data_IF_581760315869
#
_entry.id   IF_581760315869
#
_cell.length_a   1.000
_cell.length_b   1.000
_cell.length_c   1.000
_cell.angle_alpha   90.00
_cell.angle_beta   90.00
_cell.angle_gamma   90.00
#
_symmetry.space_group_name_H-M   'P 1'
#
loop_
_entity.id
_entity.type
_entity.pdbx_description
1 polymer ?
#
# COMPACT_ATOMS: atom_id res chain seq x y z
N UNK A 1 35.70 -6.62 14.96
CA UNK A 1 34.76 -5.69 14.74
C UNK A 1 33.65 -6.36 13.57
N UNK A 2 34.64 -7.12 12.16
CA UNK A 2 34.33 -8.26 10.96
C UNK A 2 33.43 -9.42 11.78
N UNK A 3 33.75 -9.76 12.59
CA UNK A 3 33.56 -11.07 13.23
C UNK A 3 31.78 -10.87 13.73
N UNK A 4 31.87 -9.55 14.42
CA UNK A 4 30.80 -9.10 15.31
C UNK A 4 29.42 -8.91 13.84
N UNK A 5 30.11 -8.53 12.80
CA UNK A 5 28.60 -8.29 12.12
C UNK A 5 28.32 -9.31 11.27
N UNK A 6 29.58 -10.31 11.04
CA UNK A 6 29.89 -11.44 10.17
C UNK A 6 28.08 -12.55 11.45
N UNK A 7 28.79 -12.64 12.61
CA UNK A 7 27.72 -13.15 13.18
C UNK A 7 26.09 -12.43 13.66
N UNK A 8 26.40 -11.41 13.64
CA UNK A 8 25.15 -10.62 13.54
C UNK A 8 24.35 -10.71 12.15
N UNK A 9 24.85 -10.66 10.96
CA UNK A 9 24.15 -10.88 9.55
C UNK A 9 23.51 -12.31 9.89
N UNK A 10 24.41 -13.75 10.24
CA UNK A 10 23.93 -15.14 10.17
C UNK A 10 22.83 -15.38 11.34
N UNK A 11 22.84 -14.33 12.57
CA UNK A 11 21.79 -15.10 13.21
C UNK A 11 20.24 -14.00 12.57
N UNK A 12 20.43 -12.91 12.11
CA UNK A 12 19.46 -12.96 11.55
C UNK A 12 18.72 -13.36 10.69
N UNK A 13 19.65 -14.13 9.41
CA UNK A 13 18.90 -15.09 8.69
C UNK A 13 18.60 -16.32 9.18
N UNK A 14 19.51 -16.64 10.28
CA UNK A 14 18.89 -18.12 11.00
C UNK A 14 17.69 -17.80 11.81
N UNK A 15 17.28 -16.64 12.29
CA UNK A 15 15.84 -16.36 13.04
C UNK A 15 14.79 -15.82 11.78
N UNK A 16 15.00 -15.51 10.55
CA UNK A 16 13.86 -15.27 9.64
C UNK A 16 13.79 -16.44 8.77
N UNK A 17 14.42 -17.63 8.96
CA UNK A 17 14.33 -19.05 8.60
C UNK A 17 13.47 -19.79 9.43
N UNK A 18 13.70 -19.35 10.42
CA UNK A 18 12.69 -20.06 11.90
C UNK A 18 11.40 -19.29 11.85
N UNK A 19 11.42 -18.16 11.47
CA UNK A 19 9.99 -17.93 10.93
C UNK A 19 9.41 -18.31 10.46
N UNK A 20 10.02 -18.08 9.08
CA UNK A 20 9.02 -18.97 7.64
C UNK A 20 9.13 -20.07 8.01
N UNK A 21 9.68 -20.74 8.91
CA UNK A 21 9.55 -22.55 8.71
C UNK A 21 8.08 -22.45 9.87
N UNK A 22 7.99 -21.46 10.69
CA UNK A 22 7.20 -21.57 11.55
C UNK A 22 5.57 -20.90 11.04
N UNK A 23 6.00 -20.26 10.45
CA UNK A 23 4.60 -19.73 8.71
C UNK A 23 4.23 -21.33 8.40
N UNK A 24 4.55 -22.20 8.06
CA UNK A 24 4.45 -23.17 7.52
C UNK A 24 4.24 -24.32 8.21
N UNK A 25 4.42 -24.36 9.46
CA UNK A 25 4.29 -25.12 10.66
C UNK A 25 4.53 -24.55 11.89
N UNK A 26 3.48 -24.18 12.35
CA UNK A 26 3.69 -23.57 13.83
C UNK A 26 4.46 -24.26 15.12
N UNK A 27 4.97 -24.42 15.73
CA UNK A 27 5.58 -24.95 17.12
C UNK A 27 6.31 -24.06 18.46
N UNK A 28 5.69 -22.41 17.96
CA UNK A 28 5.53 -21.51 19.24
C UNK A 28 4.50 -20.81 19.12
N UNK A 29 4.03 -19.78 20.24
CA UNK A 29 2.94 -18.98 20.19
C UNK A 29 3.62 -17.47 19.37
N UNK A 30 2.17 -16.83 18.63
CA UNK A 30 3.35 -15.74 18.48
C UNK A 30 3.51 -14.35 19.31
N UNK A 31 2.90 -14.94 20.47
CA UNK A 31 3.60 -13.73 21.20
C UNK A 31 5.37 -13.80 21.84
N UNK A 32 5.92 -15.19 21.56
CA UNK A 32 6.93 -15.43 22.11
C UNK A 32 8.25 -14.92 20.84
N UNK A 33 7.68 -14.42 19.44
CA UNK A 33 8.64 -14.09 18.58
C UNK A 33 8.79 -12.49 19.32
N UNK A 34 7.90 -11.86 19.70
CA UNK A 34 7.89 -10.48 20.35
C UNK A 34 8.58 -10.17 20.95
N UNK A 35 9.66 -8.87 20.80
CA UNK A 35 10.49 -8.97 21.88
C UNK A 35 9.66 -7.78 22.90
N UNK A 36 9.85 -8.27 24.16
CA UNK A 36 8.89 -7.69 25.26
C UNK A 36 9.71 -6.12 25.68
N UNK A 37 10.62 -5.75 25.56
CA UNK A 37 11.10 -4.58 25.97
C UNK A 37 11.48 -3.37 24.56
N UNK A 38 10.71 -3.96 23.63
CA UNK A 38 10.65 -2.76 22.50
C UNK A 38 9.10 -2.02 23.34
N UNK A 39 9.14 -1.28 23.60
CA UNK A 39 8.19 -0.17 24.25
C UNK A 39 7.70 0.70 23.01
N UNK A 40 6.71 1.30 23.01
CA UNK A 40 6.19 1.92 21.71
C UNK A 40 6.72 3.16 22.05
N UNK A 41 7.10 3.97 22.30
CA UNK A 41 7.88 4.84 22.98
C UNK A 41 9.50 4.69 21.77
N UNK A 42 9.95 3.75 21.64
CA UNK A 42 11.16 3.17 20.93
C UNK A 42 10.71 3.42 19.60
N UNK A 43 9.04 2.68 19.17
CA UNK A 43 8.54 3.22 17.94
C UNK A 43 8.29 4.17 17.21
N UNK A 44 8.59 5.12 18.30
CA UNK A 44 8.38 6.79 17.88
C UNK A 44 6.30 7.07 18.03
N UNK A 45 5.65 5.95 18.16
CA UNK A 45 4.22 5.68 18.30
C UNK A 45 3.83 6.52 19.26
N UNK A 46 3.48 7.93 19.71
CA UNK A 46 2.93 8.54 21.14
C UNK A 46 0.94 7.79 20.95
N UNK A 47 0.40 7.50 22.05
CA UNK A 47 -0.68 7.26 22.06
C UNK A 47 -1.34 8.31 22.09
N UNK A 48 -2.14 9.15 21.19
CA UNK A 48 -3.68 9.26 21.73
C UNK A 48 -4.21 9.88 22.63
N UNK A 49 -4.33 8.53 23.22
CA UNK A 49 -5.14 8.87 24.81
C UNK A 49 -4.91 9.57 26.12
N UNK A 50 -3.71 10.45 26.15
CA UNK A 50 -2.79 10.37 27.54
C UNK A 50 -2.61 12.11 27.45
N UNK A 51 -3.63 13.07 26.19
CA UNK A 51 -3.18 14.54 26.81
C UNK A 51 -5.21 15.42 26.23
N UNK A 52 -5.14 15.53 27.12
CA UNK A 52 -6.44 16.55 27.07
C UNK A 52 -5.62 18.00 26.51
N UNK A 53 -5.47 18.28 25.21
CA UNK A 53 -5.30 19.08 24.49
C UNK A 53 -4.75 19.77 23.25
N UNK A 54 -5.36 20.82 22.39
CA UNK A 54 -5.23 20.53 20.68
C UNK A 54 -3.53 20.95 20.55
N UNK A 55 -3.31 20.03 20.08
CA UNK A 55 -2.12 19.16 20.34
C UNK A 55 -1.20 18.83 18.75
N UNK A 56 -0.48 19.76 18.52
CA UNK A 56 0.35 19.89 17.34
C UNK A 56 1.05 18.44 16.76
N UNK A 57 0.54 17.92 16.21
CA UNK A 57 1.37 16.71 15.55
C UNK A 57 2.99 16.60 15.00
N UNK A 58 4.13 16.20 15.98
CA UNK A 58 5.34 16.54 16.21
C UNK A 58 5.30 15.94 14.77
N UNK A 59 5.55 16.24 13.18
CA UNK A 59 5.45 15.51 12.31
C UNK A 59 6.98 15.05 12.01
N UNK A 60 8.22 15.10 12.75
CA UNK A 60 9.60 13.92 12.39
C UNK A 60 8.84 12.50 13.37
N UNK A 61 8.46 11.84 12.95
CA UNK A 61 8.69 10.49 12.59
C UNK A 61 9.68 9.90 11.77
N UNK A 62 10.90 10.82 12.02
CA UNK A 62 11.80 10.23 11.66
C UNK A 62 12.34 9.12 12.76
N UNK A 63 12.55 7.60 12.35
CA UNK A 63 13.31 6.48 13.06
C UNK A 63 14.23 7.04 13.96
N UNK A 64 15.18 8.10 14.59
CA UNK A 64 16.27 8.70 15.12
C UNK A 64 16.69 7.40 15.59
N UNK A 65 15.96 6.65 16.19
CA UNK A 65 16.82 5.08 16.32
C UNK A 65 16.95 4.24 15.10
N UNK A 66 18.76 4.36 15.38
CA UNK A 66 18.85 3.39 13.92
C UNK A 66 18.98 1.94 14.44
N UNK A 67 18.92 1.84 15.88
CA UNK A 67 18.57 0.40 16.36
C UNK A 67 17.04 -0.36 15.75
N UNK A 68 16.37 1.14 15.64
CA UNK A 68 14.24 0.42 16.08
C UNK A 68 14.59 0.32 14.13
N UNK A 69 14.82 1.20 13.31
CA UNK A 69 15.10 0.89 11.91
C UNK A 69 15.80 -0.25 11.31
N UNK A 70 16.81 -0.62 12.12
CA UNK A 70 17.45 -2.00 11.58
C UNK A 70 16.21 -3.29 12.29
N UNK A 71 15.33 -3.16 13.19
CA UNK A 71 14.55 -3.99 13.43
C UNK A 71 13.95 -4.16 12.64
N UNK A 72 12.83 -3.27 12.65
CA UNK A 72 12.13 -3.34 11.25
C UNK A 72 12.31 -3.52 10.08
N UNK A 73 14.20 -3.39 9.78
CA UNK A 73 14.52 -3.92 8.04
C UNK A 73 14.68 -5.47 8.22
N UNK A 74 15.14 -5.96 9.26
CA UNK A 74 16.10 -7.41 8.97
C UNK A 74 15.12 -8.01 10.21
N UNK A 75 14.26 -7.60 10.83
CA UNK A 75 13.34 -8.88 11.76
C UNK A 75 12.64 -8.13 12.44
N UNK A 76 11.34 -7.62 11.38
CA UNK A 76 9.91 -6.73 11.83
C UNK A 76 9.13 -7.97 12.78
N UNK A 77 9.01 -9.32 11.88
CA UNK A 77 8.09 -9.92 13.54
C UNK A 77 8.42 -10.05 14.82
N UNK A 78 9.74 -9.45 14.99
CA UNK A 78 10.05 -8.89 16.39
C UNK A 78 9.03 -7.67 17.18
N UNK A 79 8.48 -7.68 16.50
CA UNK A 79 7.56 -5.76 16.66
C UNK A 79 5.73 -6.72 16.23
N UNK A 80 4.83 -6.51 17.34
CA UNK A 80 4.04 -7.01 16.86
C UNK A 80 3.62 -6.28 15.82
N UNK A 81 2.43 -7.08 15.15
CA UNK A 81 1.65 -6.49 13.65
C UNK A 81 0.82 -5.31 13.55
N UNK A 82 0.10 -4.93 14.61
CA UNK A 82 -0.52 -3.80 15.31
C UNK A 82 0.30 -2.59 15.00
N UNK A 83 1.48 -2.89 15.79
CA UNK A 83 2.42 -1.75 15.86
C UNK A 83 3.22 -1.79 14.41
N UNK A 84 3.64 -2.54 14.01
CA UNK A 84 3.80 -2.47 12.54
C UNK A 84 3.27 -1.37 11.73
N UNK A 85 2.11 -2.13 11.35
CA UNK A 85 1.01 -0.74 10.72
C UNK A 85 0.51 0.48 11.34
N UNK A 86 0.95 0.55 12.68
CA UNK A 86 0.60 1.88 12.99
C UNK A 86 1.86 2.62 12.56
N UNK A 87 3.16 2.36 12.55
CA UNK A 87 4.44 2.69 12.28
C UNK A 87 4.45 2.94 10.52
N UNK A 88 3.81 1.99 9.98
CA UNK A 88 3.46 2.68 8.74
C UNK A 88 2.39 3.21 8.05
N UNK A 89 1.23 3.38 8.84
CA UNK A 89 0.37 4.74 8.73
C UNK A 89 0.59 5.80 9.14
N UNK A 90 2.15 6.28 10.05
CA UNK A 90 2.21 7.34 10.18
C UNK A 90 3.37 7.86 9.48
N UNK A 91 4.23 6.73 8.75
CA UNK A 91 5.16 7.14 7.27
C UNK A 91 4.26 7.51 6.91
N UNK A 92 3.46 6.90 6.00
CA UNK A 92 2.06 7.24 4.99
C UNK A 92 1.49 8.38 5.14
N UNK A 93 1.25 9.15 6.71
CA UNK A 93 0.72 10.29 6.66
C UNK A 93 1.57 11.46 6.80
N UNK A 94 3.08 11.30 6.65
CA UNK A 94 4.27 12.24 7.12
C UNK A 94 4.52 12.21 5.99
N UNK A 95 4.32 10.99 4.31
CA UNK A 95 4.48 11.55 3.26
C UNK A 95 3.60 12.37 2.30
N UNK A 96 2.27 12.02 3.03
CA UNK A 96 1.30 13.26 2.64
C UNK A 96 1.21 14.59 2.53
N UNK A 97 1.69 14.44 3.92
CA UNK A 97 2.00 15.73 4.31
C UNK A 97 2.82 16.89 3.06
N UNK A 98 4.11 15.86 3.43
CA UNK A 98 5.19 16.47 2.69
C UNK A 98 4.96 16.73 1.31
N UNK A 99 4.13 16.04 0.54
CA UNK A 99 3.48 15.80 -1.07
C UNK A 99 2.78 17.06 -1.06
N UNK A 100 1.45 17.26 -0.21
CA UNK A 100 0.45 18.25 -0.11
C UNK A 100 1.35 19.32 -0.28
N UNK A 101 2.81 19.62 1.31
CA UNK A 101 3.29 21.07 1.13
C UNK A 101 3.90 21.39 -0.05
N UNK A 102 4.31 20.56 -0.20
CA UNK A 102 5.25 20.58 -1.64
C UNK A 102 4.70 21.12 -2.96
N UNK A 103 3.55 20.78 -3.00
CA UNK A 103 2.92 20.58 -4.16
C UNK A 103 1.41 21.97 -3.83
N UNK A 104 0.89 22.38 -2.83
CA UNK A 104 -0.03 23.56 -2.64
C UNK A 104 0.84 24.94 -3.15
N UNK A 105 -0.40 25.31 -3.53
CA UNK A 105 -0.20 27.05 -3.74
C UNK A 105 0.29 27.90 -2.41
N UNK A 106 -0.69 27.46 -1.71
CA UNK A 106 -0.60 28.14 -0.39
C UNK A 106 -0.50 27.19 1.30
N UNK A 107 -0.02 27.91 2.14
CA UNK A 107 -0.30 27.11 3.21
C UNK A 107 -1.49 26.24 3.82
N UNK A 108 -2.62 26.98 3.55
CA UNK A 108 -3.84 26.52 4.09
C UNK A 108 -4.31 25.58 3.04
N UNK A 109 -4.10 25.49 1.96
CA UNK A 109 -4.41 24.47 0.60
C UNK A 109 -3.39 23.15 1.44
N UNK A 110 -1.98 23.09 1.66
CA UNK A 110 -1.80 22.09 2.10
C UNK A 110 -2.03 21.66 3.38
N UNK A 111 -2.61 22.48 4.32
CA UNK A 111 -3.15 21.92 4.98
C UNK A 111 -4.39 21.12 5.51
N UNK A 112 -5.41 21.91 5.01
CA UNK A 112 -6.27 21.18 3.67
C UNK A 112 -6.58 20.19 3.28
N UNK A 113 -5.34 19.49 2.42
CA UNK A 113 -4.95 18.71 1.39
C UNK A 113 -5.65 18.44 0.26
N UNK A 114 -5.97 20.00 -0.06
CA UNK A 114 -6.10 21.18 -0.97
C UNK A 114 -5.51 21.21 -2.09
N UNK A 115 -3.93 20.28 -2.45
CA UNK A 115 -3.31 20.58 -3.70
C UNK A 115 -3.47 20.94 -5.06
N UNK A 116 -2.68 21.42 -5.73
CA UNK A 116 -2.97 21.65 -7.23
C UNK A 116 -2.82 20.15 -7.76
N UNK A 117 -2.24 19.31 -6.91
CA UNK A 117 -1.67 17.82 -7.72
C UNK A 117 -3.29 16.95 -7.61
N UNK A 118 -4.30 17.37 -7.28
CA UNK A 118 -5.59 17.12 -7.51
C UNK A 118 -5.72 16.34 -8.63
N UNK A 119 -5.78 15.37 -9.10
CA UNK A 119 -6.23 13.89 -10.23
C UNK A 119 -7.35 13.75 -10.54
N UNK A 120 -8.31 14.41 -11.92
CA UNK A 120 -9.37 14.39 -12.00
C UNK A 120 -9.53 12.75 -12.69
N UNK A 121 -10.52 11.45 -13.04
CA UNK A 121 -10.17 10.98 -13.60
C UNK A 121 -11.94 10.52 -14.21
N UNK A 122 -11.99 10.09 -15.30
CA UNK A 122 -13.69 10.09 -16.12
C UNK A 122 -13.17 8.82 -16.21
N UNK A 123 -14.12 7.62 -16.17
CA UNK A 123 -14.67 6.34 -16.09
C UNK A 123 -15.54 5.78 -16.23
N UNK A 124 -15.92 5.16 -17.43
CA UNK A 124 -16.80 4.18 -17.53
C UNK A 124 -16.79 2.40 -16.58
N UNK A 125 -17.76 2.54 -16.19
CA UNK A 125 -18.22 1.23 -15.20
C UNK A 125 -17.99 -0.04 -15.71
N UNK A 126 -18.07 -0.14 -17.40
CA UNK A 126 -18.06 -0.77 -17.87
C UNK A 126 -16.45 -1.15 -18.41
N UNK A 127 -15.83 -0.30 -18.48
CA UNK A 127 -14.39 -0.31 -18.82
C UNK A 127 -13.23 0.64 -17.64
N UNK A 128 -13.17 0.16 -16.60
CA UNK A 128 -12.82 0.73 -15.41
C UNK A 128 -11.10 0.63 -15.60
N UNK A 129 -10.90 -0.59 -16.07
CA UNK A 129 -9.23 -0.74 -16.57
C UNK A 129 -8.75 0.44 -17.22
N UNK A 130 -9.13 0.16 -18.38
CA UNK A 130 -8.73 0.61 -19.72
C UNK A 130 -9.09 2.14 -19.37
N UNK A 131 -9.95 2.58 -18.95
CA UNK A 131 -10.34 4.18 -18.56
C UNK A 131 -9.40 4.94 -17.93
N UNK A 132 -8.82 4.17 -16.97
CA UNK A 132 -8.00 4.71 -15.91
C UNK A 132 -6.61 4.55 -16.35
N UNK A 133 -6.58 3.33 -16.82
CA UNK A 133 -5.12 3.27 -17.60
C UNK A 133 -4.37 4.47 -18.79
N UNK A 134 -5.54 5.09 -19.11
CA UNK A 134 -5.40 6.18 -20.19
C UNK A 134 -5.27 7.31 -19.39
N UNK A 135 -6.18 7.44 -18.42
CA UNK A 135 -6.25 8.49 -17.56
C UNK A 135 -4.79 8.85 -16.52
N UNK A 136 -4.61 7.82 -16.10
CA UNK A 136 -3.29 7.47 -14.97
C UNK A 136 -2.37 6.95 -15.33
N UNK A 137 -2.29 6.55 -16.52
CA UNK A 137 -0.60 5.69 -16.45
C UNK A 137 0.32 6.32 -16.52
N UNK A 138 0.58 8.07 -17.06
CA UNK A 138 1.84 9.19 -17.13
C UNK A 138 1.86 9.32 -15.56
N UNK A 139 0.60 9.80 -14.40
CA UNK A 139 0.27 10.42 -13.73
C UNK A 139 1.41 9.58 -12.67
N UNK A 140 2.67 9.15 -12.51
CA UNK A 140 3.31 8.43 -12.09
C UNK A 140 4.05 9.36 -10.52
N UNK A 141 4.62 10.79 -10.99
CA UNK A 141 4.12 11.30 -9.57
C UNK A 141 3.30 12.04 -8.93
N UNK A 142 2.62 12.19 -9.43
CA UNK A 142 1.06 12.74 -9.15
C UNK A 142 0.24 11.66 -8.66
N UNK A 143 -0.04 10.64 -8.53
CA UNK A 143 -0.64 9.13 -8.02
C UNK A 143 -0.63 9.42 -6.50
N UNK A 144 0.19 10.13 -6.13
CA UNK A 144 0.64 10.68 -4.25
C UNK A 144 -0.71 11.99 -3.49
N UNK A 145 -1.28 11.90 -4.87
CA UNK A 145 -2.11 13.40 -4.58
C UNK A 145 -3.71 12.75 -4.81
N UNK A 146 -4.72 14.06 -4.39
CA UNK A 146 -6.02 13.42 -4.19
C UNK A 146 -6.79 12.84 -5.80
N UNK A 147 -7.07 11.85 -5.79
CA UNK A 147 -7.67 11.44 -6.94
C UNK A 147 -8.90 11.40 -7.05
N UNK A 148 -9.33 12.46 -7.67
CA UNK A 148 -11.24 12.90 -7.53
C UNK A 148 -12.10 11.39 -9.06
N UNK A 149 -12.83 10.69 -9.04
CA UNK A 149 -13.21 9.85 -9.83
C UNK A 149 -14.70 10.34 -10.28
N UNK A 150 -15.20 10.87 -11.42
CA UNK A 150 -16.17 10.78 -11.83
C UNK A 150 -16.37 9.95 -12.88
N UNK A 151 -17.85 8.95 -12.43
CA UNK A 151 -18.18 8.24 -13.48
C UNK A 151 -18.82 8.16 -14.50
N UNK A 152 -18.86 8.26 -15.53
CA UNK A 152 -19.56 8.50 -16.92
C UNK A 152 -20.10 7.58 -17.57
N UNK A 153 -21.46 7.62 -18.02
CA UNK A 153 -22.45 6.75 -18.72
C UNK A 153 -21.68 6.52 -20.28
N UNK A 154 -21.91 5.83 -21.10
CA UNK A 154 -21.59 5.25 -22.34
C UNK A 154 -21.17 6.12 -23.21
N UNK A 155 -22.37 7.28 -23.21
CA UNK A 155 -22.36 8.59 -23.76
C UNK A 155 -21.50 9.59 -23.73
N UNK A 156 -20.94 9.23 -22.49
CA UNK A 156 -19.96 10.28 -21.55
C UNK A 156 -20.41 11.36 -20.80
N UNK A 157 -21.68 11.09 -20.60
CA UNK A 157 -22.86 12.09 -19.82
C UNK A 157 -22.53 11.56 -18.39
N UNK A 158 -22.03 12.79 -17.09
CA UNK A 158 -21.68 12.58 -15.42
C UNK A 158 -22.91 11.85 -15.08
N UNK A 159 -22.81 10.89 -14.38
CA UNK A 159 -23.54 9.90 -13.72
C UNK A 159 -23.58 11.37 -12.48
N UNK A 160 -24.42 10.98 -11.45
CA UNK A 160 -24.73 11.98 -10.91
C UNK A 160 -23.96 12.05 -9.67
N UNK A 161 -22.91 12.44 -8.97
CA UNK A 161 -22.02 12.02 -7.59
C UNK A 161 -20.98 13.01 -7.51
N UNK A 162 -21.32 13.69 -6.13
CA UNK A 162 -20.50 14.21 -5.51
C UNK A 162 -19.70 13.92 -4.82
N UNK A 163 -18.53 13.58 -5.32
CA UNK A 163 -16.83 12.97 -4.59
C UNK A 163 -16.45 13.52 -3.31
N UNK A 164 -16.98 13.19 -2.19
CA UNK A 164 -16.69 13.18 -0.47
C UNK A 164 -15.44 12.33 -0.01
N UNK A 165 -14.97 11.62 -0.76
CA UNK A 165 -14.21 10.58 -0.74
C UNK A 165 -14.99 8.65 -0.68
N UNK A 166 -16.34 8.98 -1.32
CA UNK A 166 -16.78 7.56 -1.70
C UNK A 166 -16.95 7.08 -2.83
N UNK A 167 -16.99 8.10 -3.48
CA UNK A 167 -16.63 7.78 -5.33
C UNK A 167 -15.01 6.88 -5.37
N UNK A 168 -13.90 7.58 -4.96
CA UNK A 168 -12.80 7.27 -4.91
C UNK A 168 -12.77 5.41 -4.43
N UNK A 169 -13.29 5.54 -2.79
CA UNK A 169 -12.90 4.15 -2.51
C UNK A 169 -13.80 2.71 -3.42
N UNK A 170 -15.18 3.24 -3.89
CA UNK A 170 -15.66 2.42 -4.82
C UNK A 170 -15.23 1.93 -6.29
N UNK A 171 -14.42 3.42 -6.64
CA UNK A 171 -13.77 2.92 -8.38
C UNK A 171 -12.38 1.59 -7.73
N UNK A 172 -11.92 2.04 -6.52
CA UNK A 172 -10.51 0.98 -6.20
C UNK A 172 -10.85 -0.30 -5.78
N UNK A 173 -12.37 -0.58 -5.05
CA UNK A 173 -12.85 -1.44 -5.06
C UNK A 173 -13.37 -2.19 -6.81
N UNK A 174 -14.01 -1.97 -7.04
CA UNK A 174 -14.64 -2.03 -8.75
C UNK A 174 -13.21 -2.45 -9.88
N UNK A 175 -12.54 -1.28 -9.80
CA UNK A 175 -11.41 -1.44 -10.18
C UNK A 175 -10.42 -3.01 -10.12
N UNK A 176 -10.34 -3.26 -9.07
CA UNK A 176 -9.20 -4.18 -8.13
C UNK A 176 -10.07 -5.40 -8.42
N UNK A 177 -11.64 -5.94 -8.24
CA UNK A 177 -12.15 -6.87 -9.29
C UNK A 177 -12.20 -7.50 -10.43
N UNK A 178 -11.91 -6.15 -11.46
CA UNK A 178 -12.05 -6.00 -12.65
C UNK A 178 -10.85 -6.83 -13.02
N UNK A 179 -9.22 -5.70 -12.54
CA UNK A 179 -8.32 -5.93 -13.09
C UNK A 179 -8.01 -7.39 -12.30
N UNK A 180 -8.39 -7.33 -11.38
CA UNK A 180 -7.62 -9.06 -10.81
C UNK A 180 -8.85 -9.78 -11.39
N UNK A 181 -9.34 -9.98 -11.80
CA UNK A 181 -10.30 -10.94 -12.90
C UNK A 181 -9.77 -11.74 -13.73
N UNK A 182 -9.88 -12.96 -13.60
CA UNK A 182 -8.91 -13.96 -14.92
C UNK A 182 -9.72 -13.77 -16.23
N UNK A 183 -10.81 -13.49 -16.29
CA UNK A 183 -11.40 -12.73 -17.01
C UNK A 183 -10.60 -11.76 -18.00
N UNK A 184 -10.20 -11.23 -17.39
CA UNK A 184 -9.04 -9.51 -18.05
C UNK A 184 -7.62 -9.94 -17.81
N UNK A 185 -7.27 -11.51 -17.70
CA UNK A 185 -6.56 -12.29 -17.75
C UNK A 185 -4.91 -12.11 -17.62
N UNK A 186 -4.67 -10.85 -16.81
CA UNK A 186 -3.58 -10.74 -15.85
C UNK A 186 -2.91 -11.55 -14.90
N UNK A 187 -4.15 -11.84 -14.14
CA UNK A 187 -4.14 -12.49 -13.30
C UNK A 187 -4.78 -14.01 -13.32
N UNK A 188 -4.07 -15.14 -12.60
CA UNK A 188 -5.09 -16.59 -13.11
C UNK A 188 -5.51 -16.89 -11.02
N UNK A 189 -6.20 -17.55 -11.01
CA UNK A 189 -6.06 -18.78 -10.01
C UNK A 189 -5.26 -19.28 -9.73
N UNK A 190 -4.64 -19.82 -8.50
CA UNK A 190 -3.83 -20.84 -8.00
C UNK A 190 -4.79 -22.33 -7.73
N UNK A 191 -4.35 -23.21 -7.55
CA UNK A 191 -5.56 -24.55 -7.30
C UNK A 191 -5.70 -24.20 -5.61
N UNK A 192 -5.67 -22.81 -4.81
CA UNK A 192 -5.87 -22.78 -3.40
C UNK A 192 -6.93 -21.13 -3.85
N UNK A 193 -7.26 -21.29 -5.23
CA UNK A 193 -7.70 -20.46 -5.47
C UNK A 193 -7.30 -18.58 -4.95
N UNK A 194 -6.18 -18.66 -4.57
CA UNK A 194 -5.30 -17.41 -4.32
C UNK A 194 -4.89 -17.20 -5.97
N UNK A 195 -4.93 -15.32 -6.37
CA UNK A 195 -4.44 -15.21 -7.33
C UNK A 195 -2.65 -14.66 -7.15
N UNK A 196 -2.39 -15.20 -8.66
CA UNK A 196 -1.35 -14.85 -9.02
C UNK A 196 -1.09 -14.40 -10.62
N UNK A 197 0.13 -13.96 -10.46
CA UNK A 197 -0.02 -12.76 -11.89
C UNK A 197 0.65 -14.51 -12.92
N UNK A 198 -0.91 -14.04 -14.23
CA UNK A 198 -0.68 -14.82 -15.40
C UNK A 198 0.44 -15.36 -16.02
N UNK A 199 1.47 -15.90 -16.31
CA UNK A 199 2.08 -16.61 -16.90
C UNK A 199 1.93 -16.10 -18.64
N UNK A 200 0.55 -16.42 -19.09
CA UNK A 200 -0.07 -16.60 -20.68
C UNK A 200 -0.65 -15.19 -20.45
N UNK A 201 -0.12 -14.29 -19.67
CA UNK A 201 -1.18 -12.44 -20.16
C UNK A 201 -0.82 -11.88 -21.53
N UNK A 202 0.37 -12.40 -22.18
CA UNK A 202 0.71 -11.55 -23.35
C UNK A 202 -0.31 -12.36 -24.32
N UNK A 203 -0.91 -13.06 -23.73
CA UNK A 203 -2.21 -14.17 -24.99
C UNK A 203 -2.97 -13.88 -24.71
N UNK A 204 -3.51 -14.18 -23.12
CA UNK A 204 -4.68 -14.42 -22.78
C UNK A 204 -5.35 -13.26 -21.53
N UNK A 205 -4.83 -11.98 -21.85
CA UNK A 205 -5.41 -10.25 -21.27
C UNK A 205 -6.22 -9.72 -22.31
N UNK A 206 -6.66 -9.17 -22.03
CA UNK A 206 -7.60 -8.20 -22.85
C UNK A 206 -6.62 -7.44 -23.54
N UNK A 207 -5.74 -6.75 -23.14
CA UNK A 207 -4.78 -5.67 -23.09
C UNK A 207 -3.72 -6.33 -23.96
N UNK A 208 -3.71 -7.72 -24.04
CA UNK A 208 -2.72 -8.58 -25.48
C UNK A 208 -1.21 -8.13 -25.34
N UNK A 209 -0.23 -7.19 -26.29
CA UNK A 209 0.89 -6.95 -26.20
C UNK A 209 1.16 -6.09 -25.44
N UNK A 210 0.41 -5.13 -24.42
CA UNK A 210 0.04 -3.90 -23.50
C UNK A 210 0.87 -4.73 -21.84
N UNK A 211 0.22 -5.84 -22.10
CA UNK A 211 -0.17 -6.73 -20.95
C UNK A 211 1.06 -6.20 -19.49
N UNK A 212 1.78 -6.28 -19.66
CA UNK A 212 3.18 -5.78 -18.87
C UNK A 212 3.29 -4.21 -18.42
N UNK A 213 2.68 -3.08 -19.36
CA UNK A 213 2.54 -1.84 -19.04
C UNK A 213 0.83 -2.12 -18.19
N UNK A 214 -0.05 -3.01 -18.48
CA UNK A 214 -1.18 -3.07 -17.24
C UNK A 214 -0.86 -3.49 -16.21
N UNK A 215 -0.12 -4.33 -15.83
CA UNK A 215 0.60 -4.94 -14.74
C UNK A 215 1.44 -3.62 -14.09
N UNK A 216 2.43 -3.17 -14.75
CA UNK A 216 2.54 -2.09 -13.79
C UNK A 216 1.68 -0.85 -13.34
N UNK A 217 0.61 -0.67 -14.07
CA UNK A 217 -0.24 0.47 -14.01
C UNK A 217 -0.70 -0.22 -12.37
N UNK A 218 -1.65 -1.79 -12.65
CA UNK A 218 -2.51 -2.53 -12.08
C UNK A 218 -1.30 -2.10 -10.52
N UNK A 219 -0.26 -2.42 -10.06
CA UNK A 219 0.57 -2.37 -9.32
C UNK A 219 0.60 -0.98 -8.57
N UNK A 220 0.84 -0.14 -9.34
CA UNK A 220 0.49 1.26 -8.83
C UNK A 220 -0.84 1.30 -8.39
N UNK A 221 -1.83 1.06 -9.03
CA UNK A 221 -3.37 1.31 -8.30
C UNK A 221 -3.39 0.72 -6.77
N UNK A 222 -2.85 -0.77 -6.68
CA UNK A 222 -2.53 -1.39 -5.61
C UNK A 222 -2.02 -0.50 -4.76
N UNK A 223 -1.05 -0.19 -5.22
CA UNK A 223 0.10 0.79 -4.07
C UNK A 223 -0.73 2.13 -3.80
N UNK A 224 -1.43 2.77 -4.37
CA UNK A 224 -2.86 4.21 -4.01
C UNK A 224 -3.44 3.38 -2.92
N UNK A 225 -4.07 2.13 -3.30
CA UNK A 225 -4.92 1.63 -2.47
C UNK A 225 -4.02 1.48 -0.88
N UNK A 226 -3.32 1.07 -0.67
CA UNK A 226 -2.51 0.86 0.15
C UNK A 226 -2.06 2.18 1.19
N UNK A 227 -1.97 3.30 0.02
CA UNK A 227 -1.43 4.58 0.80
C UNK A 227 -2.46 5.23 1.02
N UNK A 228 -3.85 5.28 0.45
CA UNK A 228 -5.20 5.18 0.90
C UNK A 228 -5.95 4.52 2.29
N UNK A 229 -5.07 3.63 2.61
CA UNK A 229 -5.70 2.43 3.53
C UNK A 229 -6.86 2.02 3.58
N UNK A 230 -6.94 1.76 1.72
CA UNK A 230 -8.18 0.64 1.33
C UNK A 230 -8.15 -0.54 1.59
N UNK A 231 -8.82 -1.33 2.00
CA UNK A 231 -8.98 -2.36 1.96
C UNK A 231 -9.72 -3.37 0.77
N UNK A 232 -8.70 -4.25 0.22
CA UNK A 232 -9.41 -5.34 -1.41
C UNK A 232 -9.61 -5.83 -1.08
N UNK A 233 -10.42 -6.86 -1.27
CA UNK A 233 -11.36 -8.07 -1.45
C UNK A 233 -10.37 -9.11 -1.71
N UNK A 234 -9.30 -8.79 -2.65
CA UNK A 234 -9.05 -9.95 -3.49
C UNK A 234 -7.62 -10.56 -3.00
N UNK A 235 -7.68 -11.73 -2.91
CA UNK A 235 -6.48 -12.78 -1.87
C UNK A 235 -5.67 -13.27 -2.94
N UNK A 236 -4.29 -13.18 -2.90
CA UNK A 236 -2.89 -13.15 -3.37
C UNK A 236 -2.04 -14.76 -2.62
N UNK A 237 -1.75 -15.31 -3.58
CA UNK A 237 -0.61 -16.26 -3.38
C UNK A 237 0.35 -15.92 -2.67
N UNK A 238 0.71 -16.55 -1.68
CA UNK A 238 2.10 -16.33 -0.54
C UNK A 238 3.00 -16.29 -1.43
N UNK A 239 3.39 -17.06 -2.53
CA UNK A 239 4.65 -16.83 -3.25
C UNK A 239 4.79 -15.63 -4.51
N UNK A 240 3.34 -15.05 -4.79
CA UNK A 240 3.71 -13.57 -5.03
C UNK A 240 3.90 -12.94 -3.84
N UNK A 241 3.09 -12.97 -3.33
CA UNK A 241 3.53 -11.94 -2.10
C UNK A 241 5.05 -11.75 -1.71
N UNK A 242 5.09 -12.74 -1.36
CA UNK A 242 6.84 -13.15 -1.23
C UNK A 242 7.83 -12.07 -2.19
N UNK A 243 7.25 -12.17 -3.75
CA UNK A 243 7.90 -11.41 -4.79
C UNK A 243 8.11 -9.92 -4.50
N UNK A 244 6.74 -9.33 -3.55
CA UNK A 244 7.12 -8.09 -3.69
C UNK A 244 7.33 -7.35 -2.40
N UNK A 245 8.06 -8.16 -1.08
CA UNK A 245 8.39 -7.84 -0.10
C UNK A 245 10.37 -8.03 -0.15
#
# INVERSE_FOLDING_TARGET
KLLKLHCLTAATKLFNHLCQRHERRAFLFDTDWCWPSMSGFDLGIEDKNTSSGIGSVNSNLQLKNSRVKAVLTFIPQVVPFKQRVSVLHAHLEQDKVQYFTSTATSAIHAQMGFGTGSLKVKVRRDHLVEDAYEELHTAESKLKGQIKVEFVSEQGLDEAGIDGGGLFKEFIDSFSKSAFSPSFGLFVPTSHQLLTPNPDSARASVVKSDHLKYLNFVGKILGKAVYERILLESEFAGGFLNFLL
#
